data_IF_884624947084
#
_entry.id   IF_884624947084
#
_cell.length_a   1.000
_cell.length_b   1.000
_cell.length_c   1.000
_cell.angle_alpha   90.00
_cell.angle_beta   90.00
_cell.angle_gamma   90.00
#
_symmetry.space_group_name_H-M   'P 1'
#
loop_
_entity.id
_entity.type
_entity.pdbx_description
1 polymer ?
#
# COMPACT_ATOMS: atom_id res chain seq x y z
N UNK A 1 -24.56 -36.27 10.50
CA UNK A 1 -24.92 -34.60 11.22
C UNK A 1 -24.68 -33.61 9.70
N UNK A 2 -25.20 -33.10 9.76
CA UNK A 2 -25.37 -32.01 7.99
C UNK A 2 -24.28 -30.62 9.18
N UNK A 3 -22.73 -30.34 8.15
CA UNK A 3 -22.30 -29.49 8.39
C UNK A 3 -23.21 -28.03 8.39
N UNK A 4 -23.12 -27.34 9.65
CA UNK A 4 -24.02 -26.09 9.29
C UNK A 4 -22.76 -25.08 8.40
N UNK A 5 -23.31 -24.85 7.50
CA UNK A 5 -22.49 -23.46 6.60
C UNK A 5 -22.49 -22.47 7.88
N UNK A 6 -21.62 -21.82 8.59
CA UNK A 6 -21.38 -20.68 8.39
C UNK A 6 -21.65 -19.58 7.76
N UNK A 7 -23.01 -19.21 7.79
CA UNK A 7 -23.18 -17.44 7.04
C UNK A 7 -22.59 -16.82 7.63
N UNK A 8 -21.43 -16.28 6.31
CA UNK A 8 -20.37 -14.86 6.32
C UNK A 8 -21.23 -13.87 6.96
N UNK A 9 -21.16 -12.90 7.89
CA UNK A 9 -21.64 -11.77 8.52
C UNK A 9 -21.78 -11.00 7.01
N UNK A 10 -22.89 -10.81 6.89
CA UNK A 10 -22.89 -9.57 5.72
C UNK A 10 -22.28 -8.43 6.53
N UNK A 11 -20.91 -7.95 6.08
CA UNK A 11 -20.81 -6.76 6.77
C UNK A 11 -20.60 -5.76 6.20
N UNK A 12 -22.19 -5.22 6.69
CA UNK A 12 -22.97 -3.89 6.50
C UNK A 12 -22.17 -2.96 5.57
N UNK A 13 -21.69 -2.78 4.38
CA UNK A 13 -21.00 -1.42 3.57
C UNK A 13 -21.84 0.08 4.39
N UNK A 14 -22.58 -0.01 5.42
CA UNK A 14 -23.17 1.30 5.26
C UNK A 14 -22.67 2.19 6.59
N UNK A 15 -21.27 2.11 6.92
CA UNK A 15 -20.35 2.54 7.72
C UNK A 15 -19.41 3.22 7.30
N UNK A 16 -19.09 2.92 5.86
CA UNK A 16 -17.82 3.32 5.04
C UNK A 16 -18.08 4.79 4.45
N UNK A 17 -19.19 5.55 4.93
CA UNK A 17 -19.11 6.60 3.71
C UNK A 17 -19.11 7.60 5.44
N UNK A 18 -19.51 7.25 6.44
CA UNK A 18 -19.83 8.00 7.86
C UNK A 18 -18.71 8.65 7.83
N UNK A 19 -18.88 10.53 8.06
CA UNK A 19 -17.75 11.21 8.12
C UNK A 19 -16.83 10.81 9.71
N UNK A 20 -15.72 11.45 9.65
CA UNK A 20 -15.04 11.36 11.04
C UNK A 20 -14.64 12.41 11.72
N UNK A 21 -14.05 12.72 12.82
CA UNK A 21 -13.77 14.16 13.00
C UNK A 21 -12.44 14.41 13.15
N UNK A 22 -10.96 13.28 13.40
CA UNK A 22 -10.05 12.98 13.90
C UNK A 22 -9.96 11.63 13.53
N UNK A 23 -8.29 11.85 13.04
CA UNK A 23 -7.62 9.93 12.90
C UNK A 23 -7.74 9.07 13.98
N UNK A 24 -7.82 9.65 15.63
CA UNK A 24 -8.38 9.39 16.58
C UNK A 24 -9.20 8.79 16.91
N UNK A 25 -10.12 9.30 16.61
CA UNK A 25 -11.49 9.08 16.36
C UNK A 25 -12.01 8.08 15.57
N UNK A 26 -11.58 7.75 14.06
CA UNK A 26 -11.42 7.12 13.25
C UNK A 26 -10.63 5.85 13.34
N UNK A 27 -9.85 5.58 13.98
CA UNK A 27 -8.71 4.50 14.75
C UNK A 27 -9.96 3.40 15.31
N UNK A 28 -10.45 4.48 16.82
CA UNK A 28 -11.07 4.43 17.77
C UNK A 28 -12.57 2.97 17.64
N UNK A 29 -12.78 3.77 16.59
CA UNK A 29 -14.22 3.41 16.08
C UNK A 29 -14.24 1.78 15.09
N UNK A 30 -12.99 2.02 14.35
CA UNK A 30 -12.68 0.82 13.59
C UNK A 30 -12.39 -0.29 14.65
N UNK A 31 -11.38 0.64 16.06
CA UNK A 31 -10.68 -0.49 16.31
C UNK A 31 -11.86 -1.21 17.38
N UNK A 32 -12.97 -0.70 17.79
CA UNK A 32 -14.30 -1.33 18.43
C UNK A 32 -15.12 -2.02 17.02
N UNK A 33 -15.03 -1.71 16.34
CA UNK A 33 -16.18 -2.26 14.88
C UNK A 33 -15.62 -3.08 14.32
N UNK A 34 -14.41 -3.41 14.02
CA UNK A 34 -13.60 -4.16 13.38
C UNK A 34 -12.65 -4.97 13.88
N UNK A 35 -11.95 -4.99 15.40
CA UNK A 35 -11.25 -5.74 15.77
C UNK A 35 -11.79 -5.99 16.96
N UNK A 36 -12.80 -5.45 17.76
CA UNK A 36 -13.65 -5.93 19.26
C UNK A 36 -13.19 -5.20 20.04
N UNK A 37 -12.01 -4.06 19.89
CA UNK A 37 -11.49 -2.93 20.86
C UNK A 37 -10.33 -3.73 21.35
N UNK A 38 -9.65 -5.00 20.70
CA UNK A 38 -8.53 -5.29 20.60
C UNK A 38 -7.06 -5.30 20.26
N UNK A 39 -7.00 -3.64 19.71
CA UNK A 39 -5.93 -3.00 19.94
C UNK A 39 -5.81 -2.11 20.57
N UNK A 40 -4.40 -1.61 20.69
CA UNK A 40 -4.36 -0.61 22.01
C UNK A 40 -5.53 0.61 21.40
N UNK A 41 -5.13 1.63 22.74
CA UNK A 41 -5.97 2.65 22.81
C UNK A 41 -5.28 3.71 21.67
N UNK A 42 -6.00 4.40 20.75
CA UNK A 42 -5.44 5.65 20.03
C UNK A 42 -4.51 6.11 21.00
N UNK A 43 -4.75 6.77 21.78
CA UNK A 43 -4.37 7.56 22.79
C UNK A 43 -2.52 6.44 23.42
N UNK A 44 -2.22 5.46 22.53
CA UNK A 44 -0.91 4.59 22.99
C UNK A 44 -0.24 4.59 20.79
N UNK A 45 -1.16 5.12 20.21
CA UNK A 45 -0.46 4.86 19.12
C UNK A 45 -0.74 6.28 18.47
N UNK A 46 0.67 6.36 17.57
CA UNK A 46 0.49 7.98 17.05
C UNK A 46 -0.12 7.71 15.77
N UNK A 47 -0.82 8.84 15.41
CA UNK A 47 -1.49 8.91 14.45
C UNK A 47 -1.27 10.33 13.54
N UNK A 48 -0.46 10.08 12.47
CA UNK A 48 0.00 11.25 11.59
C UNK A 48 -1.03 11.30 10.26
N UNK A 49 -1.67 12.81 9.82
CA UNK A 49 -1.37 13.11 8.56
C UNK A 49 0.00 13.52 7.78
N UNK A 50 0.31 12.89 6.69
CA UNK A 50 0.87 12.87 5.86
C UNK A 50 0.42 13.60 4.13
N UNK A 51 1.29 14.75 3.94
CA UNK A 51 1.19 14.91 2.64
C UNK A 51 1.15 14.53 1.32
N UNK A 52 0.56 14.59 0.51
CA UNK A 52 0.84 13.74 -0.93
C UNK A 52 2.29 13.74 -1.45
N UNK A 53 3.12 15.26 -1.03
CA UNK A 53 4.49 15.41 -1.22
C UNK A 53 4.91 14.05 -0.34
N UNK A 54 4.68 14.08 0.94
CA UNK A 54 5.36 13.66 2.56
C UNK A 54 4.76 11.92 2.08
N UNK A 55 4.03 11.22 1.75
CA UNK A 55 3.46 10.03 1.33
C UNK A 55 3.86 9.78 -0.21
N UNK A 56 5.21 9.82 -1.07
CA UNK A 56 5.30 9.57 -1.90
C UNK A 56 5.46 8.06 -1.75
N UNK A 57 4.26 7.04 -2.85
CA UNK A 57 4.24 5.76 -2.67
C UNK A 57 3.96 5.03 -1.81
N UNK A 58 3.16 5.34 -0.83
CA UNK A 58 2.07 5.20 0.01
C UNK A 58 0.63 5.77 0.63
N UNK A 59 -0.30 5.19 0.34
CA UNK A 59 -1.54 5.36 1.30
C UNK A 59 -1.69 5.39 2.54
N UNK A 60 -1.28 4.70 3.43
CA UNK A 60 -0.98 4.24 4.88
C UNK A 60 0.57 3.61 4.71
N UNK A 61 0.71 4.05 6.19
CA UNK A 61 2.23 3.20 6.93
C UNK A 61 2.24 3.16 8.16
N UNK A 62 2.73 1.70 8.98
CA UNK A 62 2.49 1.36 9.71
C UNK A 62 4.05 1.59 10.31
N UNK A 63 4.10 1.98 11.68
CA UNK A 63 5.26 0.61 11.87
C UNK A 63 5.51 1.04 13.86
N UNK A 64 6.33 0.22 14.24
CA UNK A 64 6.28 -0.40 15.87
C UNK A 64 7.70 -0.40 16.28
N UNK A 65 8.21 0.07 17.53
CA UNK A 65 9.10 -0.73 18.14
C UNK A 65 9.31 -1.66 18.54
N UNK A 66 10.03 -2.94 18.28
CA UNK A 66 9.76 -4.48 18.60
C UNK A 66 10.35 -4.43 20.62
N UNK A 67 9.77 -5.48 21.32
CA UNK A 67 10.22 -5.67 22.51
C UNK A 67 10.30 -7.32 22.65
N UNK A 68 11.47 -7.95 23.55
CA UNK A 68 11.29 -9.21 23.23
C UNK A 68 10.18 -9.59 24.79
N UNK A 69 9.56 -10.77 24.59
CA UNK A 69 8.94 -11.23 25.59
C UNK A 69 8.62 -13.13 25.90
N UNK A 70 9.41 -12.99 26.87
CA UNK A 70 9.61 -14.55 27.92
C UNK A 70 10.72 -14.67 27.13
N UNK A 71 10.90 -16.47 27.30
CA UNK A 71 12.16 -16.73 26.96
C UNK A 71 12.08 -17.05 25.74
N UNK A 72 11.06 -16.84 24.87
CA UNK A 72 11.00 -17.33 23.56
C UNK A 72 11.37 -17.02 22.65
N UNK A 73 12.36 -15.79 22.75
CA UNK A 73 12.71 -14.88 20.99
C UNK A 73 11.28 -14.48 20.46
N UNK A 74 10.01 -14.49 21.15
CA UNK A 74 8.95 -13.57 20.15
C UNK A 74 8.86 -12.50 20.71
N UNK A 75 9.04 -11.54 19.49
CA UNK A 75 9.00 -10.87 19.16
C UNK A 75 7.36 -9.40 19.25
N UNK A 76 7.18 -8.76 19.86
CA UNK A 76 6.11 -8.04 20.17
C UNK A 76 6.18 -6.20 19.89
N UNK A 77 4.90 -5.80 19.37
CA UNK A 77 4.78 -4.24 19.59
C UNK A 77 4.85 -3.93 21.45
N UNK A 78 5.73 -2.86 21.68
CA UNK A 78 6.36 -2.26 23.12
C UNK A 78 5.01 -1.30 22.76
N UNK A 79 4.44 -1.45 23.94
CA UNK A 79 3.29 -1.01 23.88
C UNK A 79 3.29 0.57 23.98
N UNK A 80 2.42 1.96 22.58
CA UNK A 80 2.97 2.95 23.31
C UNK A 80 3.91 3.25 21.97
N UNK A 81 4.62 2.39 21.17
CA UNK A 81 5.41 2.84 20.37
C UNK A 81 5.04 2.41 18.84
N UNK A 82 3.43 2.07 18.34
CA UNK A 82 3.21 1.92 17.13
C UNK A 82 2.88 3.37 16.79
N UNK A 83 3.27 3.85 15.55
CA UNK A 83 2.61 4.82 14.32
C UNK A 83 1.70 4.73 13.20
N UNK A 84 0.93 5.36 13.16
CA UNK A 84 0.24 5.20 11.92
C UNK A 84 0.07 6.44 10.53
N UNK A 85 0.98 6.55 9.81
CA UNK A 85 0.90 7.73 8.70
C UNK A 85 -0.36 7.09 7.72
N UNK A 86 -0.94 8.22 7.42
CA UNK A 86 -2.37 8.40 6.94
C UNK A 86 -1.97 9.49 6.00
N UNK A 87 -2.41 9.32 4.28
CA UNK A 87 -2.10 10.49 3.51
C UNK A 87 -3.07 11.40 3.50
N UNK A 88 -2.87 12.49 3.70
CA UNK A 88 -4.23 13.53 3.26
C UNK A 88 -4.76 13.59 1.97
N UNK A 89 -5.86 13.91 1.78
CA UNK A 89 -6.63 14.49 0.51
C UNK A 89 -7.19 13.22 -0.06
N UNK A 90 -7.61 11.72 0.76
CA UNK A 90 -8.19 11.04 0.42
C UNK A 90 -9.94 11.06 0.40
N UNK A 91 -10.88 10.54 -0.03
CA UNK A 91 -11.87 10.14 0.90
C UNK A 91 -12.44 10.07 2.02
N UNK A 92 -13.27 9.62 2.87
CA UNK A 92 -13.76 9.36 4.01
C UNK A 92 -13.06 7.61 4.07
N UNK A 93 -14.17 7.00 2.59
CA UNK A 93 -14.01 6.10 2.53
C UNK A 93 -12.28 5.31 2.32
N UNK A 94 -11.71 5.92 1.81
CA UNK A 94 -9.76 5.06 1.63
C UNK A 94 -9.35 5.59 2.50
N UNK A 95 -9.45 6.42 3.22
CA UNK A 95 -8.97 6.83 4.68
C UNK A 95 -8.92 5.69 5.35
N UNK A 96 -10.10 5.09 5.59
CA UNK A 96 -11.41 4.19 6.41
C UNK A 96 -10.37 2.71 5.93
N UNK A 97 -10.56 2.63 4.92
CA UNK A 97 -9.68 1.56 4.16
C UNK A 97 -8.68 1.20 4.46
N UNK A 98 -7.45 2.86 4.06
CA UNK A 98 -6.35 2.72 4.91
C UNK A 98 -5.85 2.45 6.15
N UNK A 99 -6.84 3.17 7.27
CA UNK A 99 -6.28 3.09 8.49
C UNK A 99 -6.30 1.31 8.77
N UNK A 100 -7.92 0.93 8.71
CA UNK A 100 -8.23 -0.62 8.76
C UNK A 100 -6.70 -1.35 8.27
N UNK A 101 -6.43 -1.64 7.02
CA UNK A 101 -5.23 -2.02 6.47
C UNK A 101 -4.00 -1.57 7.42
N UNK A 102 -3.90 -0.90 8.21
CA UNK A 102 -2.45 -0.55 8.62
C UNK A 102 -2.63 -1.32 10.21
N UNK A 103 -4.37 -1.02 10.54
CA UNK A 103 -4.43 -1.33 11.71
C UNK A 103 -4.35 -3.06 11.90
N UNK A 104 -4.79 -3.81 10.92
CA UNK A 104 -4.27 -5.17 10.24
C UNK A 104 -3.12 -5.49 10.73
N UNK A 105 -1.49 -4.63 9.96
CA UNK A 105 -1.18 -4.49 10.24
C UNK A 105 -0.24 -5.02 12.39
N UNK A 106 -0.98 -4.06 12.94
CA UNK A 106 -0.91 -4.12 14.04
C UNK A 106 -1.13 -5.29 14.91
N UNK A 107 -2.56 -5.83 13.81
CA UNK A 107 -2.90 -6.73 14.61
C UNK A 107 -2.27 -7.96 14.82
N UNK A 108 -1.98 -8.35 13.18
CA UNK A 108 -0.76 -9.37 12.65
C UNK A 108 0.66 -8.95 13.45
N UNK A 109 1.00 -7.47 13.91
CA UNK A 109 2.27 -7.65 14.41
C UNK A 109 1.92 -8.58 16.63
N UNK A 110 1.01 -7.92 16.41
CA UNK A 110 0.46 -8.35 18.20
C UNK A 110 0.47 -9.88 17.71
N UNK A 111 0.23 -10.57 17.15
CA UNK A 111 -0.03 -12.21 17.38
C UNK A 111 1.31 -12.65 16.83
N UNK A 112 1.49 -12.29 15.54
CA UNK A 112 3.03 -13.22 15.15
C UNK A 112 4.83 -12.34 14.67
N UNK A 113 4.18 -11.61 15.36
CA UNK A 113 5.81 -10.71 15.61
C UNK A 113 6.12 -9.95 14.42
N UNK A 114 5.35 -9.87 13.40
CA UNK A 114 5.41 -9.24 12.14
C UNK A 114 4.33 -8.25 11.62
N UNK A 115 4.70 -7.30 10.65
CA UNK A 115 4.26 -6.46 10.16
C UNK A 115 4.35 -6.67 8.35
N UNK A 116 4.31 -7.66 8.18
CA UNK A 116 4.87 -8.43 6.81
C UNK A 116 3.47 -9.05 6.47
N UNK A 117 2.46 -8.71 5.10
CA UNK A 117 1.50 -9.08 4.33
C UNK A 117 2.06 -10.92 4.68
N UNK A 118 1.80 -11.61 5.47
CA UNK A 118 1.98 -13.05 5.49
C UNK A 118 0.61 -13.55 5.71
N UNK A 119 0.30 -14.88 5.65
CA UNK A 119 -0.75 -15.61 6.07
C UNK A 119 -1.73 -15.01 7.25
N UNK A 120 -0.94 -14.36 8.67
CA UNK A 120 -1.66 -13.90 9.72
C UNK A 120 -2.78 -12.29 8.94
N UNK A 121 -1.93 -11.77 8.27
CA UNK A 121 -2.30 -10.64 7.86
C UNK A 121 -3.20 -10.67 6.79
N UNK A 122 -3.12 -11.75 6.17
CA UNK A 122 -4.52 -12.00 5.03
C UNK A 122 -5.72 -12.79 5.80
N UNK A 123 -5.62 -13.60 6.87
CA UNK A 123 -6.56 -13.99 7.68
C UNK A 123 -7.30 -12.70 8.42
N UNK A 124 -6.60 -12.22 8.77
CA UNK A 124 -7.32 -10.73 9.55
C UNK A 124 -7.63 -9.80 8.79
N UNK A 125 -7.20 -9.73 7.92
CA UNK A 125 -8.02 -9.06 6.27
C UNK A 125 -9.87 -9.45 6.46
N UNK A 126 -9.31 -10.48 5.89
CA UNK A 126 -10.69 -11.69 5.63
C UNK A 126 -11.57 -11.33 6.82
N UNK A 127 -11.28 -11.41 8.06
CA UNK A 127 -12.16 -11.25 9.56
C UNK A 127 -12.85 -10.13 9.40
N UNK A 128 -11.99 -9.35 9.45
CA UNK A 128 -12.39 -7.89 8.78
C UNK A 128 -13.48 -6.97 7.82
N UNK A 129 -13.86 -8.23 7.23
CA UNK A 129 -14.19 -7.90 5.50
C UNK A 129 -13.49 -7.81 4.43
N UNK A 130 -12.13 -7.56 4.44
CA UNK A 130 -11.27 -6.75 3.70
C UNK A 130 -10.59 -8.08 2.83
N UNK A 131 -10.91 -8.96 2.07
CA UNK A 131 -10.62 -9.88 1.58
C UNK A 131 -9.22 -9.68 1.07
N UNK A 132 -8.68 -10.60 0.20
CA UNK A 132 -7.54 -10.25 -0.57
C UNK A 132 -7.64 -9.44 -1.97
N UNK A 133 -8.03 -8.45 -2.14
CA UNK A 133 -8.11 -7.75 -3.39
C UNK A 133 -7.02 -7.06 -3.51
N UNK A 134 -6.20 -7.20 -4.58
CA UNK A 134 -5.28 -6.75 -5.18
C UNK A 134 -5.52 -5.01 -5.42
N UNK A 135 -7.32 -5.11 -5.54
CA UNK A 135 -7.59 -3.78 -5.98
C UNK A 135 -8.53 -2.77 -5.14
N UNK A 136 -7.63 -2.92 -4.00
CA UNK A 136 -7.57 -2.15 -2.47
C UNK A 136 -7.60 -0.83 -2.69
N UNK A 137 -6.94 -0.59 -3.40
CA UNK A 137 -6.49 0.49 -3.99
C UNK A 137 -6.67 1.34 -5.45
N UNK A 138 -8.01 1.81 -5.69
CA UNK A 138 -8.66 1.75 -7.04
C UNK A 138 -9.95 2.50 -6.96
N UNK A 139 -10.31 3.33 -6.18
CA UNK A 139 -11.93 3.83 -6.32
C UNK A 139 -11.73 5.41 -6.72
N UNK A 140 -10.76 6.22 -6.64
CA UNK A 140 -10.71 7.19 -7.69
C UNK A 140 -9.44 7.20 -8.91
N UNK A 141 -10.06 8.08 -9.64
CA UNK A 141 -9.22 8.53 -11.14
C UNK A 141 -7.69 8.55 -10.30
N UNK A 142 -7.61 9.46 -9.73
CA UNK A 142 -6.23 9.89 -9.34
C UNK A 142 -5.23 8.60 -8.70
N UNK A 143 -6.32 7.80 -7.65
CA UNK A 143 -5.04 6.62 -7.34
C UNK A 143 -5.45 5.79 -8.38
N UNK A 144 -6.26 5.29 -9.16
CA UNK A 144 -6.09 4.93 -10.43
C UNK A 144 -4.57 4.96 -11.66
N UNK A 145 -4.62 6.36 -11.95
CA UNK A 145 -3.66 7.19 -12.35
C UNK A 145 -2.42 6.76 -11.81
N UNK A 146 -2.11 6.92 -10.39
CA UNK A 146 -1.14 6.61 -9.83
C UNK A 146 -0.34 5.54 -9.82
N UNK A 147 -1.33 3.97 -9.21
CA UNK A 147 -1.21 3.21 -9.60
C UNK A 147 -1.36 2.60 -11.16
N UNK A 148 -2.10 2.71 -12.02
CA UNK A 148 -1.93 2.44 -13.20
C UNK A 148 -0.39 3.12 -13.97
N UNK A 149 0.31 4.56 -13.85
CA UNK A 149 1.23 4.75 -13.76
C UNK A 149 2.24 4.01 -13.58
N UNK A 150 2.43 3.49 -12.32
CA UNK A 150 3.45 2.35 -11.57
C UNK A 150 3.42 0.95 -12.55
N UNK A 151 1.92 0.65 -12.96
CA UNK A 151 1.76 -0.94 -13.47
C UNK A 151 2.22 -0.12 -14.97
N UNK A 152 1.52 0.38 -15.83
CA UNK A 152 2.07 0.70 -17.02
C UNK A 152 3.54 0.58 -16.88
N UNK A 153 4.28 1.53 -16.51
CA UNK A 153 5.91 2.00 -16.25
C UNK A 153 6.72 0.55 -15.79
N UNK A 154 6.21 -0.52 -15.06
CA UNK A 154 6.44 -1.89 -15.18
C UNK A 154 6.20 -2.64 -16.31
N UNK A 155 4.77 -3.20 -16.72
CA UNK A 155 4.81 -3.49 -18.04
C UNK A 155 5.28 -3.04 -18.97
N UNK A 156 5.63 -1.59 -19.46
CA UNK A 156 6.57 -1.19 -20.02
C UNK A 156 8.35 -1.60 -19.81
N UNK A 157 8.53 -1.39 -18.79
CA UNK A 157 10.07 -1.79 -18.53
C UNK A 157 10.46 -3.46 -18.76
N UNK A 158 9.17 -4.18 -18.93
CA UNK A 158 9.06 -5.73 -19.29
C UNK A 158 9.49 -5.59 -20.73
N UNK A 159 8.30 -4.93 -21.41
CA UNK A 159 8.71 -4.71 -22.99
C UNK A 159 10.35 -4.75 -23.57
N UNK A 160 10.42 -3.37 -22.46
CA UNK A 160 12.07 -2.95 -22.71
C UNK A 160 13.25 -3.92 -22.43
N UNK A 161 12.98 -4.67 -21.66
CA UNK A 161 13.90 -5.84 -21.37
C UNK A 161 14.15 -7.14 -22.46
N UNK A 162 13.13 -6.93 -23.22
CA UNK A 162 13.58 -7.45 -24.75
C UNK A 162 14.01 -7.03 -25.79
N UNK A 163 14.06 -5.68 -25.80
CA UNK A 163 14.75 -4.87 -26.73
C UNK A 163 15.77 -4.89 -27.30
N UNK A 164 16.24 -5.13 -28.13
CA UNK A 164 18.10 -5.17 -29.09
C UNK A 164 18.27 -3.41 -27.82
N UNK A 165 20.02 -3.25 -27.46
CA UNK A 165 20.20 -1.96 -27.31
C UNK A 165 20.68 -1.02 -28.62
N UNK A 166 20.03 -0.16 -28.49
CA UNK A 166 20.27 0.91 -29.80
C UNK A 166 19.38 0.92 -30.64
N UNK A 167 18.57 0.03 -29.88
CA UNK A 167 16.85 0.55 -30.90
C UNK A 167 16.52 1.80 -30.75
N UNK A 168 15.77 2.32 -32.02
CA UNK A 168 15.56 3.77 -32.27
C UNK A 168 14.00 3.80 -31.36
N UNK A 169 14.05 5.25 -30.59
CA UNK A 169 13.25 5.53 -29.76
C UNK A 169 12.60 6.77 -29.81
N UNK A 170 11.43 6.81 -29.40
CA UNK A 170 11.04 8.62 -28.94
C UNK A 170 10.68 9.01 -27.55
N UNK A 171 11.16 9.55 -26.79
CA UNK A 171 10.64 10.41 -25.83
C UNK A 171 10.40 11.85 -26.10
N UNK A 172 9.11 12.03 -25.84
CA UNK A 172 8.03 13.02 -25.57
C UNK A 172 7.70 13.86 -26.88
N UNK A 173 7.84 12.99 -28.29
CA UNK A 173 8.23 13.08 -29.72
C UNK A 173 9.63 13.07 -30.13
N UNK A 174 10.96 13.63 -29.32
CA UNK A 174 12.12 13.74 -29.67
C UNK A 174 12.70 12.46 -29.96
N UNK A 175 13.73 12.20 -30.78
CA UNK A 175 14.22 10.99 -31.47
C UNK A 175 14.90 10.69 -30.10
N UNK A 176 15.57 9.37 -29.91
CA UNK A 176 16.60 9.12 -28.89
C UNK A 176 16.87 7.51 -29.18
N UNK A 177 17.52 6.77 -28.59
CA UNK A 177 18.33 5.65 -28.92
C UNK A 177 18.12 4.73 -27.56
N UNK A 178 17.49 3.60 -27.34
CA UNK A 178 17.35 2.88 -26.15
C UNK A 178 18.57 2.03 -25.71
N UNK A 179 19.67 1.88 -24.59
CA UNK A 179 20.66 1.78 -24.54
C UNK A 179 20.41 0.50 -23.38
N UNK A 180 19.67 0.55 -22.59
CA UNK A 180 19.25 -0.94 -21.27
C UNK A 180 18.21 -0.42 -20.51
N UNK A 181 17.33 -1.60 -20.13
CA UNK A 181 16.04 -1.46 -19.21
C UNK A 181 16.72 -2.09 -17.19
N UNK A 182 16.44 -0.84 -16.49
CA UNK A 182 16.59 -1.57 -15.24
C UNK A 182 16.46 -2.89 -15.15
N UNK A 183 17.33 -3.27 -14.25
CA UNK A 183 17.13 -5.23 -14.01
C UNK A 183 15.93 -4.71 -12.61
N UNK A 184 15.93 -4.21 -11.92
CA UNK A 184 15.13 -4.09 -11.09
C UNK A 184 14.26 -2.93 -11.09
N UNK A 185 13.11 -2.19 -11.11
CA UNK A 185 12.47 -0.71 -11.26
C UNK A 185 11.78 -0.39 -12.34
N UNK A 186 11.24 0.43 -12.64
CA UNK A 186 10.68 1.04 -13.70
C UNK A 186 11.06 1.63 -15.08
N UNK A 187 12.84 1.80 -14.98
CA UNK A 187 13.23 3.03 -15.86
C UNK A 187 14.00 2.16 -16.76
N UNK A 188 14.28 2.70 -17.62
CA UNK A 188 14.99 2.56 -18.82
C UNK A 188 16.12 3.70 -18.99
N UNK A 189 17.35 3.33 -20.22
CA UNK A 189 18.39 4.20 -20.02
C UNK A 189 18.15 4.24 -21.84
N UNK A 190 18.53 5.79 -21.72
CA UNK A 190 18.62 6.06 -23.57
C UNK A 190 19.34 6.98 -23.87
N UNK A 191 19.80 7.23 -24.61
CA UNK A 191 20.85 8.18 -24.98
C UNK A 191 19.86 9.46 -26.30
N UNK A 192 20.30 10.55 -25.76
CA UNK A 192 19.93 11.79 -26.45
C UNK A 192 20.19 12.02 -27.73
N UNK A 193 19.76 12.84 -28.61
CA UNK A 193 20.61 12.98 -29.57
C UNK A 193 21.91 13.95 -29.93
N UNK A 194 21.88 14.08 -28.41
CA UNK A 194 23.02 15.38 -28.33
C UNK A 194 24.29 14.18 -27.63
N UNK A 195 24.13 12.54 -27.80
CA UNK A 195 24.89 12.14 -27.39
C UNK A 195 25.25 11.79 -25.73
N UNK A 196 24.20 12.27 -24.46
CA UNK A 196 24.25 12.07 -23.34
C UNK A 196 23.38 11.17 -23.01
N UNK A 197 23.84 9.79 -22.53
CA UNK A 197 22.83 9.09 -21.75
C UNK A 197 22.13 9.22 -20.55
N UNK A 198 20.51 8.96 -20.63
CA UNK A 198 19.70 9.13 -19.05
C UNK A 198 18.58 8.20 -18.67
N UNK A 199 18.09 8.00 -17.28
CA UNK A 199 17.17 7.47 -16.99
C UNK A 199 16.26 7.68 -16.88
N UNK A 200 14.93 7.47 -17.93
CA UNK A 200 13.39 7.82 -17.66
C UNK A 200 12.68 6.15 -17.17
N UNK A 201 11.09 7.00 -16.65
CA UNK A 201 10.27 6.27 -16.68
C UNK A 201 10.19 5.89 -18.14
N UNK A 202 9.92 3.89 -18.20
CA UNK A 202 9.88 3.51 -19.51
C UNK A 202 8.16 3.71 -20.22
N UNK A 203 7.50 3.64 -19.35
CA UNK A 203 6.09 4.09 -19.91
C UNK A 203 6.67 5.73 -20.83
N UNK A 204 7.23 6.61 -20.66
CA UNK A 204 7.69 7.77 -21.60
C UNK A 204 8.16 7.65 -22.81
N UNK A 205 7.96 6.29 -23.12
CA UNK A 205 9.25 5.55 -24.35
C UNK A 205 7.90 4.84 -25.21
N UNK A 206 8.45 5.78 -26.87
CA UNK A 206 7.62 4.91 -27.81
C UNK A 206 8.67 4.49 -28.72
N UNK A 207 8.43 3.02 -29.30
CA UNK A 207 9.03 2.30 -30.81
C UNK A 207 8.76 2.93 -31.77
N UNK A 208 10.04 3.09 -32.71
CA UNK A 208 9.21 3.68 -33.85
C UNK A 208 9.00 3.04 -34.44
#
# INVERSE_FOLDING_TARGET
MPRRKKTRPEIRHRQDNAPFTTLAALYDELNQALFGGRLHHSSEVRLEWRTPAQSRGFLGKIGVKWGYQGFGNRTIPLRGSAWILVRSGMTDRQTRKTMAHEMAHLAAAIEDGTLKHNATFWRIMAEIGYPKDHRFIGETSEEMDLWSAKSVSRDAVRIWRKVAPNTPCKVGGIPAVFLEAQRRGTKVRICHPLGYPFWIEADRIKAV
#
